data_IF_816531196669
#
_entry.id   IF_816531196669
#
_cell.length_a   1.000
_cell.length_b   1.000
_cell.length_c   1.000
_cell.angle_alpha   90.00
_cell.angle_beta   90.00
_cell.angle_gamma   90.00
#
_symmetry.space_group_name_H-M   'P 1'
#
loop_
_entity.id
_entity.type
_entity.pdbx_description
1 polymer ?
#
# COMPACT_ATOMS: atom_id res chain seq x y z
N UNK A 1 6.83 17.39 8.37
CA UNK A 1 5.69 18.47 7.48
C UNK A 1 4.83 17.42 6.18
N UNK A 2 3.78 18.23 6.42
CA UNK A 2 3.17 17.33 4.80
C UNK A 2 3.06 18.89 3.65
N UNK A 3 2.73 18.91 2.54
CA UNK A 3 2.99 20.18 1.54
C UNK A 3 2.03 19.30 0.86
N UNK A 4 0.76 20.81 -0.02
CA UNK A 4 -0.28 20.27 -0.61
C UNK A 4 0.77 20.80 -1.84
N UNK A 5 0.01 19.58 -2.86
CA UNK A 5 0.47 19.55 -4.44
C UNK A 5 -0.75 19.98 -5.39
N UNK A 6 -1.78 19.86 -4.98
CA UNK A 6 -2.72 20.49 -5.72
C UNK A 6 -4.04 20.37 -4.79
N UNK A 7 -5.44 21.08 -4.91
CA UNK A 7 -6.20 21.14 -4.18
C UNK A 7 -7.13 20.78 -5.16
N UNK A 8 -8.29 19.94 -4.51
CA UNK A 8 -9.81 19.08 -5.22
C UNK A 8 -10.09 18.10 -4.98
N UNK A 9 -11.43 17.64 -5.50
CA UNK A 9 -11.23 15.91 -5.68
C UNK A 9 -10.74 15.18 -6.39
N UNK A 10 -10.10 14.40 -5.18
CA UNK A 10 -9.21 13.02 -6.59
C UNK A 10 -9.75 11.73 -6.80
N UNK A 11 -10.72 12.09 -5.67
CA UNK A 11 -11.81 10.58 -5.90
C UNK A 11 -11.55 9.50 -7.32
N UNK A 12 -12.49 10.22 -8.13
CA UNK A 12 -12.20 9.60 -9.75
C UNK A 12 -10.75 9.47 -9.79
N UNK A 13 -9.91 10.16 -9.53
CA UNK A 13 -8.20 10.20 -10.26
C UNK A 13 -7.32 8.93 -9.35
N UNK A 14 -8.18 8.91 -7.90
CA UNK A 14 -7.34 7.48 -7.34
C UNK A 14 -8.12 6.48 -7.78
N UNK A 15 -8.77 6.30 -8.41
CA UNK A 15 -9.92 5.48 -8.90
C UNK A 15 -9.25 4.30 -9.91
N UNK A 16 -9.01 5.69 -11.08
CA UNK A 16 -8.22 5.34 -12.46
C UNK A 16 -6.83 5.13 -11.91
N UNK A 17 -6.25 5.80 -11.00
CA UNK A 17 -4.47 5.90 -11.03
C UNK A 17 -4.97 4.24 -10.13
N UNK A 18 -5.27 3.79 -9.33
CA UNK A 18 -5.13 2.40 -9.15
C UNK A 18 -6.51 1.14 -9.97
N UNK A 19 -5.77 1.63 -11.39
CA UNK A 19 -6.58 0.37 -12.66
C UNK A 19 -7.89 0.34 -12.46
N UNK A 20 -8.42 1.87 -12.39
CA UNK A 20 -10.26 1.64 -11.93
C UNK A 20 -10.87 1.01 -10.58
N UNK A 21 -10.27 0.97 -9.97
CA UNK A 21 -10.49 0.05 -8.37
C UNK A 21 -11.32 1.11 -8.07
N UNK A 22 -13.21 1.04 -7.80
CA UNK A 22 -13.68 1.84 -7.05
C UNK A 22 -13.18 1.42 -5.84
N UNK A 23 -12.52 0.53 -4.99
CA UNK A 23 -12.41 0.85 -3.47
C UNK A 23 -11.21 1.92 -3.70
N UNK A 24 -10.14 2.41 -4.39
CA UNK A 24 -9.49 3.50 -3.96
C UNK A 24 -10.43 4.81 -4.66
N UNK A 25 -11.30 4.95 -5.09
CA UNK A 25 -12.19 6.14 -5.48
C UNK A 25 -13.01 6.68 -4.24
N UNK A 26 -13.24 5.25 -3.38
CA UNK A 26 -14.15 5.34 -2.08
C UNK A 26 -13.18 5.42 -1.00
N UNK A 27 -11.76 5.36 -1.05
CA UNK A 27 -11.21 5.30 0.65
C UNK A 27 -10.93 6.61 0.72
N UNK A 28 -10.99 6.97 1.64
CA UNK A 28 -10.57 7.88 2.84
C UNK A 28 -9.44 8.96 1.97
N UNK A 29 -8.80 8.01 2.06
CA UNK A 29 -6.75 8.75 1.78
C UNK A 29 -6.24 7.76 0.79
N UNK A 30 -5.56 7.75 0.03
CA UNK A 30 -5.09 6.59 -0.67
C UNK A 30 -3.59 7.28 -0.85
N UNK A 31 -2.50 6.47 -0.07
CA UNK A 31 -0.98 6.43 -0.57
C UNK A 31 -0.42 6.06 -1.42
N UNK A 32 0.70 6.70 -1.93
CA UNK A 32 1.78 6.64 -3.89
C UNK A 32 2.97 6.38 -2.72
N UNK A 33 3.90 5.03 -2.52
CA UNK A 33 4.35 5.14 -1.86
C UNK A 33 5.68 5.14 -3.10
N UNK A 34 6.41 5.97 -3.52
CA UNK A 34 7.50 6.14 -4.72
C UNK A 34 9.06 6.48 -4.01
N UNK A 35 10.08 6.38 -4.78
CA UNK A 35 11.28 6.73 -4.77
C UNK A 35 11.55 6.92 -6.43
N UNK A 36 13.12 7.86 -6.10
CA UNK A 36 13.95 7.53 -7.27
C UNK A 36 14.89 6.51 -7.82
N UNK A 37 13.84 5.62 -8.56
CA UNK A 37 14.18 4.18 -8.52
C UNK A 37 15.95 4.73 -9.26
N UNK A 38 16.36 5.84 -10.33
CA UNK A 38 17.32 5.79 -10.92
C UNK A 38 18.33 5.89 -9.80
N UNK A 39 18.76 6.92 -9.20
CA UNK A 39 19.34 6.80 -7.75
C UNK A 39 19.95 5.59 -7.08
N UNK A 40 18.38 5.04 -6.71
CA UNK A 40 18.95 3.64 -6.05
C UNK A 40 19.31 2.53 -6.84
N UNK A 41 19.35 2.28 -8.35
CA UNK A 41 20.04 1.79 -9.00
C UNK A 41 21.15 1.73 -9.62
N UNK A 42 21.83 3.25 -9.67
CA UNK A 42 23.48 3.72 -9.79
C UNK A 42 23.91 3.54 -8.40
N UNK A 43 23.07 3.35 -6.84
CA UNK A 43 24.01 2.93 -5.88
C UNK A 43 24.20 1.44 -5.46
N UNK A 44 23.10 0.98 -6.19
CA UNK A 44 22.72 -0.62 -5.24
C UNK A 44 22.96 -1.84 -7.15
N UNK A 45 23.06 -1.38 -7.94
CA UNK A 45 22.57 -1.77 -9.12
C UNK A 45 21.19 -2.36 -9.08
N UNK A 46 21.18 -3.70 -10.25
CA UNK A 46 19.57 -3.77 -10.18
C UNK A 46 19.38 -4.53 -9.05
N UNK A 47 19.66 -5.22 -7.86
CA UNK A 47 19.52 -5.74 -6.49
C UNK A 47 18.67 -4.64 -5.97
N UNK A 48 18.80 -2.98 -6.38
CA UNK A 48 18.30 -2.17 -5.90
C UNK A 48 16.82 -1.86 -6.01
N UNK A 49 16.58 -2.32 -6.92
CA UNK A 49 15.16 -2.89 -7.21
C UNK A 49 14.37 -3.50 -6.06
N UNK A 50 14.99 -4.54 -5.48
CA UNK A 50 14.24 -5.34 -4.93
C UNK A 50 14.37 -4.55 -3.51
N UNK A 51 15.64 -3.85 -3.10
CA UNK A 51 15.74 -3.08 -1.68
C UNK A 51 14.79 -1.75 -1.95
N UNK A 52 14.60 -1.16 -2.90
CA UNK A 52 13.53 -0.21 -2.99
C UNK A 52 12.08 -0.79 -2.45
N UNK A 53 11.62 -1.92 -3.34
CA UNK A 53 10.05 -2.52 -3.18
C UNK A 53 10.29 -3.36 -1.63
N UNK A 54 11.04 -3.38 -0.98
CA UNK A 54 11.19 -4.10 0.43
C UNK A 54 10.92 -3.05 1.09
N UNK A 55 12.21 -1.45 1.31
CA UNK A 55 11.48 -1.04 1.78
C UNK A 55 9.88 0.04 1.61
N UNK A 56 9.47 -0.24 0.47
CA UNK A 56 7.97 0.53 0.25
C UNK A 56 7.34 -0.61 1.06
N UNK A 57 7.53 -2.26 1.07
CA UNK A 57 6.66 -3.04 1.65
C UNK A 57 6.97 -2.68 3.32
N UNK A 58 8.01 -2.21 3.75
CA UNK A 58 7.91 -1.94 5.10
C UNK A 58 6.96 -0.78 5.60
N UNK A 59 6.93 0.12 4.71
CA UNK A 59 6.56 0.95 4.80
C UNK A 59 5.08 0.88 4.64
N UNK A 60 4.14 0.16 3.77
CA UNK A 60 2.89 0.25 3.41
C UNK A 60 2.64 -0.73 4.83
N UNK A 61 3.37 -1.98 4.82
CA UNK A 61 3.17 -2.77 6.55
C UNK A 61 2.60 -1.80 7.24
N UNK A 62 3.49 -0.69 7.93
CA UNK A 62 3.30 0.11 9.26
C UNK A 62 1.95 0.91 8.45
N UNK A 63 1.75 1.16 7.47
CA UNK A 63 0.66 2.16 7.33
C UNK A 63 -0.95 0.92 7.65
N UNK A 64 -0.36 -0.23 7.02
CA UNK A 64 -1.79 -1.08 7.48
C UNK A 64 -1.91 -1.53 8.79
N UNK A 65 -0.97 -1.74 9.62
CA UNK A 65 -1.21 -1.94 11.07
C UNK A 65 -1.10 -0.78 12.36
N UNK A 66 -1.36 0.47 11.40
CA UNK A 66 -1.48 2.14 12.11
C UNK A 66 -2.91 1.85 11.55
N UNK A 67 -3.58 1.54 10.56
CA UNK A 67 -4.96 1.39 10.06
C UNK A 67 -6.22 0.53 11.06
N UNK A 68 -5.02 -0.74 11.43
CA UNK A 68 -6.09 -2.05 11.56
C UNK A 68 -6.13 -1.14 13.41
N UNK A 69 -5.04 -0.69 14.37
CA UNK A 69 -4.96 -0.36 15.54
C UNK A 69 -5.74 0.63 15.77
N UNK A 70 -6.37 1.47 14.57
CA UNK A 70 -7.74 2.53 14.47
C UNK A 70 -9.51 2.39 14.38
N UNK A 71 -8.78 0.92 13.66
CA UNK A 71 -10.39 0.39 13.69
C UNK A 71 -10.82 0.68 12.25
N UNK A 72 -9.73 1.36 11.20
CA UNK A 72 -10.19 1.20 10.12
C UNK A 72 -9.12 0.44 8.86
N UNK A 73 -9.87 0.59 8.14
CA UNK A 73 -9.46 -1.10 6.62
C UNK A 73 -8.05 0.02 6.13
N UNK A 74 -7.52 -1.12 5.51
CA UNK A 74 -6.41 -0.46 4.55
C UNK A 74 -6.66 -1.56 4.18
N UNK A 75 -5.94 -1.44 1.98
CA UNK A 75 -5.86 -2.24 1.07
C UNK A 75 -4.91 -1.65 0.20
N UNK A 76 -3.97 -2.75 -0.77
CA UNK A 76 -2.91 -2.30 -1.58
C UNK A 76 -3.77 -2.07 -2.99
N UNK A 77 -2.67 -1.92 -3.60
CA UNK A 77 -3.06 -1.55 -4.78
C UNK A 77 -2.17 -2.03 -5.92
N UNK A 78 -2.04 -2.81 -7.45
CA UNK A 78 -1.68 -2.14 -8.64
C UNK A 78 -2.45 -0.86 -8.83
N UNK A 79 -1.24 -0.32 -9.78
CA UNK A 79 -1.46 1.28 -10.98
C UNK A 79 -0.98 1.57 -11.56
N UNK A 80 -1.11 2.66 -13.00
CA UNK A 80 -0.90 2.97 -13.68
C UNK A 80 0.40 3.88 -14.00
N UNK A 81 1.49 3.11 -13.58
CA UNK A 81 3.27 3.63 -13.24
C UNK A 81 3.01 5.13 -13.72
N UNK A 82 3.19 5.47 -15.20
CA UNK A 82 3.30 6.59 -15.54
C UNK A 82 1.99 7.98 -15.29
N UNK A 83 1.02 6.94 -15.30
CA UNK A 83 -0.69 7.61 -15.01
C UNK A 83 -0.01 8.87 -13.50
N UNK A 84 0.24 7.92 -12.43
CA UNK A 84 0.45 8.34 -10.88
C UNK A 84 1.45 9.58 -11.07
N UNK A 85 3.25 9.07 -12.39
CA UNK A 85 4.07 10.47 -11.78
C UNK A 85 3.56 11.44 -12.79
N UNK A 86 2.99 11.11 -13.43
CA UNK A 86 1.68 12.48 -14.30
C UNK A 86 1.42 13.43 -13.25
N UNK A 87 0.47 12.54 -12.89
CA UNK A 87 -0.49 13.39 -11.71
C UNK A 87 -0.16 13.72 -10.35
N UNK A 88 1.47 13.81 -10.11
CA UNK A 88 2.34 14.23 -9.18
C UNK A 88 3.37 15.11 -9.60
N UNK A 89 3.49 15.15 -10.90
CA UNK A 89 4.38 16.23 -11.73
C UNK A 89 4.33 17.67 -10.74
N UNK A 90 5.31 18.01 -11.21
CA UNK A 90 6.52 18.24 -11.42
C UNK A 90 7.44 17.57 -10.64
N UNK A 91 6.69 17.19 -9.16
CA UNK A 91 7.21 16.54 -7.97
C UNK A 91 7.64 15.51 -8.16
N UNK A 92 7.07 14.40 -8.65
CA UNK A 92 7.36 13.21 -9.12
C UNK A 92 7.87 12.67 -10.10
N UNK A 93 8.75 13.64 -11.03
CA UNK A 93 8.74 13.72 -12.74
C UNK A 93 9.90 12.91 -12.66
N UNK A 94 10.78 12.18 -11.51
CA UNK A 94 11.90 11.23 -11.65
C UNK A 94 11.61 10.70 -10.69
N UNK A 95 10.55 9.92 -9.95
CA UNK A 95 9.99 9.16 -8.91
C UNK A 95 9.50 8.16 -9.75
N UNK A 96 9.09 6.61 -8.94
CA UNK A 96 9.11 5.83 -9.90
C UNK A 96 7.76 4.96 -8.47
N UNK A 97 6.98 4.76 -8.83
CA UNK A 97 5.43 4.27 -7.33
C UNK A 97 5.96 2.82 -7.45
N UNK A 98 6.13 2.50 -6.19
CA UNK A 98 6.28 1.53 -5.38
C UNK A 98 5.21 0.38 -4.94
N UNK A 99 4.24 1.05 -4.77
CA UNK A 99 3.20 0.65 -4.28
C UNK A 99 1.88 1.15 -3.80
N UNK A 100 1.10 1.08 -4.07
CA UNK A 100 -0.35 2.50 -3.54
C UNK A 100 -1.00 1.48 -2.55
N UNK A 101 -1.70 2.27 -1.50
CA UNK A 101 -2.63 1.88 -0.27
C UNK A 101 -3.17 2.56 0.15
N UNK A 102 -4.34 2.46 -0.07
CA UNK A 102 -5.81 3.14 0.31
C UNK A 102 -6.42 2.65 1.69
N UNK A 103 -6.50 3.99 2.43
CA UNK A 103 -6.86 3.88 4.06
C UNK A 103 -8.23 4.77 3.81
N UNK A 104 -9.45 4.09 4.85
CA UNK A 104 -11.10 3.90 4.71
C UNK A 104 -11.41 3.08 6.23
N UNK A 105 -12.91 3.48 6.05
CA UNK A 105 -13.57 3.75 6.86
C UNK A 105 -14.13 2.17 6.28
N UNK A 106 -14.29 0.27 6.71
CA UNK A 106 -14.62 -0.56 5.73
C UNK A 106 -16.14 -0.70 5.50
N UNK A 107 -17.08 -1.11 4.95
CA UNK A 107 -18.40 -1.06 4.77
C UNK A 107 -18.77 -2.24 5.26
N UNK A 108 -17.48 -3.48 5.82
CA UNK A 108 -18.25 -4.39 6.26
C UNK A 108 -16.85 -4.77 7.20
N UNK A 109 -17.11 -5.71 8.39
CA UNK A 109 -16.08 -6.14 8.87
C UNK A 109 -15.36 -7.40 8.22
N UNK A 110 -14.50 -7.71 8.23
CA UNK A 110 -13.61 -8.55 7.61
C UNK A 110 -14.46 -10.23 7.97
N UNK A 111 -14.33 -11.29 7.72
CA UNK A 111 -14.30 -12.60 7.92
C UNK A 111 -13.56 -12.99 8.81
N UNK A 112 -13.58 -13.52 9.99
CA UNK A 112 -12.64 -14.31 10.60
C UNK A 112 -11.71 -15.24 9.75
N UNK A 113 -10.73 -15.30 9.45
CA UNK A 113 -10.42 -16.73 8.94
C UNK A 113 -10.49 -18.23 9.49
N UNK A 114 -10.82 -19.41 9.12
CA UNK A 114 -11.01 -20.57 9.67
C UNK A 114 -9.49 -21.41 9.76
N UNK A 115 -9.88 -21.62 10.98
CA UNK A 115 -8.17 -23.04 11.03
C UNK A 115 -9.28 -24.68 10.12
N UNK A 116 -8.56 -24.86 8.91
CA UNK A 116 -8.96 -26.33 8.11
C UNK A 116 -8.85 -27.19 9.16
N UNK A 117 -9.69 -27.90 9.04
CA UNK A 117 -9.39 -29.56 10.10
C UNK A 117 -8.23 -30.00 10.18
N UNK A 118 -7.82 -29.82 9.26
CA UNK A 118 -6.19 -30.85 8.80
C UNK A 118 -5.58 -29.66 9.85
N UNK A 119 -5.89 -28.80 9.98
CA UNK A 119 -4.22 -27.85 10.82
C UNK A 119 -5.20 -27.52 12.13
N UNK A 120 -6.04 -28.02 13.09
CA UNK A 120 -6.77 -27.85 13.98
C UNK A 120 -6.32 -29.01 15.10
N UNK A 121 -5.83 -30.53 14.59
CA UNK A 121 -5.34 -31.19 15.48
C UNK A 121 -4.01 -30.78 15.92
N UNK A 122 -3.16 -30.17 15.44
CA UNK A 122 -1.72 -29.93 15.14
C UNK A 122 -1.44 -28.56 16.80
N UNK A 123 -2.66 -28.00 16.68
CA UNK A 123 -2.63 -26.73 17.66
C UNK A 123 -3.41 -27.53 19.27
N UNK A 124 -4.12 -28.69 18.93
CA UNK A 124 -4.00 -28.70 20.35
C UNK A 124 -3.02 -29.74 21.51
N UNK A 125 -1.89 -29.52 20.09
CA UNK A 125 -0.99 -30.68 20.71
C UNK A 125 0.52 -29.71 21.18
N UNK A 126 0.58 -28.92 20.93
CA UNK A 126 1.50 -27.73 21.15
C UNK A 126 2.12 -28.21 22.60
N UNK A 127 2.71 -28.34 22.88
CA UNK A 127 3.28 -28.02 24.59
C UNK A 127 3.24 -26.53 24.44
N UNK A 128 2.99 -25.82 25.99
CA UNK A 128 2.86 -24.59 26.45
C UNK A 128 4.62 -24.24 26.06
N UNK A 129 4.43 -22.86 25.67
CA UNK A 129 6.11 -22.49 25.76
C UNK A 129 6.67 -21.97 26.69
N UNK A 130 6.82 -22.92 27.63
CA UNK A 130 7.97 -22.65 28.97
C UNK A 130 8.48 -21.14 28.63
#
# INVERSE_FOLDING_TARGET
>A
SLEQLKEGKSRHASGYLCLEQLLFSDASVVFFLMTNLGIVLRNMGNRGYRAAQFEAGVRAGKIYLSAYSLGVGASGSTFYDDAVTEFFSPHAERMSTMIAVGVGVPAYGSRPGRILPQFQKRLKHGNPIE
#
